data_IF_034070379372
#
_entry.id   IF_034070379372
#
_cell.length_a   1.000
_cell.length_b   1.000
_cell.length_c   1.000
_cell.angle_alpha   90.00
_cell.angle_beta   90.00
_cell.angle_gamma   90.00
#
_symmetry.space_group_name_H-M   'P 1'
#
loop_
_entity.id
_entity.type
_entity.pdbx_description
1 polymer ?
#
# COMPACT_ATOMS: atom_id res chain seq x y z
N UNK A 1 -14.03 3.00 -14.47
CA UNK A 1 -13.85 2.41 -12.96
C UNK A 1 -13.51 1.07 -13.75
N UNK A 2 -12.35 0.97 -12.89
CA UNK A 2 -11.70 -0.50 -13.64
C UNK A 2 -12.36 -1.91 -13.38
N UNK A 3 -12.96 -2.63 -14.70
CA UNK A 3 -13.90 -3.49 -14.68
C UNK A 3 -13.64 -4.55 -13.53
N UNK A 4 -12.39 -4.90 -12.95
CA UNK A 4 -12.01 -6.06 -11.95
C UNK A 4 -11.01 -5.64 -11.63
N UNK A 5 -10.53 -5.04 -9.69
CA UNK A 5 -9.37 -4.54 -9.40
C UNK A 5 -9.05 -6.28 -9.20
N UNK A 6 -7.44 -5.66 -8.82
CA UNK A 6 -6.33 -6.90 -8.72
C UNK A 6 -5.18 -5.77 -7.94
N UNK A 7 -3.82 -6.94 -7.44
CA UNK A 7 -2.94 -6.20 -6.67
C UNK A 7 -2.10 -5.27 -7.88
N UNK A 8 -2.26 -5.69 -9.34
CA UNK A 8 -1.10 -4.63 -10.02
C UNK A 8 -2.42 -3.52 -10.11
N UNK A 9 -3.66 -3.67 -10.10
CA UNK A 9 -4.58 -2.18 -10.19
C UNK A 9 -4.66 -1.19 -9.04
N UNK A 10 -4.37 -1.98 -7.93
CA UNK A 10 -4.42 -1.13 -6.76
C UNK A 10 -3.12 -0.17 -6.52
N UNK A 11 -2.00 -0.84 -6.64
CA UNK A 11 -0.69 -0.29 -6.88
C UNK A 11 -0.51 0.68 -7.33
N UNK A 12 -1.03 0.56 -8.69
CA UNK A 12 -1.20 1.26 -10.07
C UNK A 12 -1.87 2.81 -9.35
N UNK A 13 -3.07 2.85 -8.88
CA UNK A 13 -3.96 3.86 -8.27
C UNK A 13 -3.50 4.20 -7.22
N UNK A 14 -2.56 3.66 -5.98
CA UNK A 14 -1.46 4.34 -4.89
C UNK A 14 -0.83 5.21 -5.39
N UNK A 15 0.26 4.38 -6.81
CA UNK A 15 1.45 5.42 -7.11
C UNK A 15 1.17 6.57 -8.13
N UNK A 16 -0.23 6.79 -8.67
CA UNK A 16 -0.58 7.51 -9.24
C UNK A 16 -1.16 8.64 -7.83
N UNK A 17 -1.35 8.81 -7.17
CA UNK A 17 -1.47 9.48 -6.04
C UNK A 17 -0.22 9.81 -5.31
N UNK A 18 0.40 9.10 -4.60
CA UNK A 18 1.85 9.08 -4.67
C UNK A 18 2.49 10.61 -4.89
N UNK A 19 2.53 10.26 -6.66
CA UNK A 19 3.41 11.16 -7.78
C UNK A 19 2.58 12.28 -8.01
N UNK A 20 1.31 12.69 -7.63
CA UNK A 20 0.67 13.80 -7.60
C UNK A 20 0.45 14.51 -6.20
N UNK A 21 0.90 14.03 -5.61
CA UNK A 21 0.86 14.57 -4.01
C UNK A 21 -0.06 14.41 -3.19
N UNK A 22 -1.23 13.68 -3.51
CA UNK A 22 -1.81 12.87 -2.44
C UNK A 22 -1.90 11.53 -1.56
N UNK A 23 -0.84 11.81 -0.86
CA UNK A 23 -0.39 10.43 0.14
C UNK A 23 -1.71 9.84 1.11
N UNK A 24 -2.58 10.59 1.30
CA UNK A 24 -3.66 10.28 2.26
C UNK A 24 -4.42 9.69 1.42
N UNK A 25 -5.00 10.17 -0.23
CA UNK A 25 -5.52 8.85 -0.85
C UNK A 25 -4.50 7.21 -1.18
N UNK A 26 -3.50 7.76 -1.65
CA UNK A 26 -2.88 6.00 -1.70
C UNK A 26 -2.91 5.58 -0.38
N UNK A 27 -2.87 5.81 0.65
CA UNK A 27 -3.10 5.63 1.73
C UNK A 27 -4.38 4.60 2.10
N UNK A 28 -5.55 5.78 1.81
CA UNK A 28 -6.95 5.23 1.68
C UNK A 28 -7.31 3.73 0.92
N UNK A 29 -6.12 4.17 -0.13
CA UNK A 29 -6.41 2.92 -1.45
C UNK A 29 -5.83 1.85 -0.73
N UNK A 30 -4.09 2.10 0.14
CA UNK A 30 -3.97 0.56 0.82
C UNK A 30 -4.90 0.46 1.52
N UNK A 31 -5.48 1.04 2.62
CA UNK A 31 -6.35 0.26 3.46
C UNK A 31 -7.45 -0.41 2.89
N UNK A 32 -8.21 0.35 2.20
CA UNK A 32 -9.28 -0.58 0.64
C UNK A 32 -8.35 -2.00 0.24
N UNK A 33 -7.57 -1.61 -0.28
CA UNK A 33 -7.45 -3.01 -0.73
C UNK A 33 -7.27 -4.09 0.38
N UNK A 34 -6.50 -3.91 1.57
CA UNK A 34 -6.75 -4.61 2.32
C UNK A 34 -8.10 -5.49 2.68
N UNK A 35 -9.25 -4.06 3.00
CA UNK A 35 -10.52 -4.76 3.33
C UNK A 35 -10.64 -5.39 2.58
N UNK A 36 -10.54 -5.16 1.15
CA UNK A 36 -11.20 -5.81 -0.08
C UNK A 36 -10.87 -7.55 -0.34
N UNK A 37 -9.59 -7.84 1.00
CA UNK A 37 -9.31 -8.80 0.97
C UNK A 37 -8.00 -9.54 -0.19
N UNK A 38 -7.49 -7.97 -0.44
CA UNK A 38 -6.32 -8.51 -1.30
C UNK A 38 -4.95 -8.25 -0.26
N UNK A 39 -4.04 -9.56 -0.24
CA UNK A 39 -2.95 -9.00 0.21
C UNK A 39 -1.64 -8.06 -0.15
N UNK A 40 -1.38 -7.53 0.40
CA UNK A 40 -0.43 -6.32 -0.29
C UNK A 40 1.22 -7.87 -0.33
N UNK A 41 1.73 -6.72 -1.70
CA UNK A 41 3.11 -7.60 -1.90
C UNK A 41 4.08 -5.99 -1.77
N UNK A 42 5.60 -6.81 -2.23
CA UNK A 42 6.68 -5.96 -2.11
C UNK A 42 6.65 -4.35 -2.57
N UNK A 43 5.76 -4.86 -3.91
CA UNK A 43 5.66 -3.23 -4.93
C UNK A 43 4.66 -2.54 -3.99
N UNK A 44 3.44 -3.08 -3.75
CA UNK A 44 2.31 -2.39 -2.60
C UNK A 44 3.11 -1.60 -1.45
N UNK A 45 3.65 -2.58 -0.43
CA UNK A 45 4.71 -1.91 0.26
C UNK A 45 5.07 -0.73 0.13
N UNK A 46 6.27 -1.00 -1.56
CA UNK A 46 7.14 0.20 -1.50
C UNK A 46 6.27 1.56 -1.86
N UNK A 47 5.18 1.21 -2.91
CA UNK A 47 3.96 2.17 -3.01
C UNK A 47 3.54 3.16 -1.66
N UNK A 48 3.03 2.54 -0.90
CA UNK A 48 2.84 3.07 0.09
C UNK A 48 3.48 3.90 0.48
N UNK A 49 4.68 3.11 1.00
CA UNK A 49 6.28 4.04 2.18
C UNK A 49 6.54 5.04 0.82
N UNK A 50 6.52 5.34 -0.02
CA UNK A 50 6.95 6.49 -0.72
C UNK A 50 6.15 7.01 -0.76
N UNK A 51 4.66 7.33 -0.94
CA UNK A 51 3.46 8.07 -0.91
C UNK A 51 4.07 8.83 0.54
N UNK A 52 4.20 7.79 2.25
CA UNK A 52 4.93 8.43 3.31
C UNK A 52 5.84 9.24 3.14
N UNK A 53 7.11 9.01 2.28
CA UNK A 53 8.21 9.65 1.95
C UNK A 53 7.87 11.07 1.67
N UNK A 54 7.04 10.92 0.54
CA UNK A 54 6.61 12.03 -0.65
C UNK A 54 5.56 13.27 0.39
N UNK A 55 4.60 12.67 1.58
CA UNK A 55 3.59 13.60 2.22
C UNK A 55 4.46 13.85 3.99
N UNK A 56 5.27 13.16 3.91
CA UNK A 56 6.14 13.40 5.00
C UNK A 56 5.19 12.83 7.02
N UNK A 57 4.64 11.71 5.96
CA UNK A 57 3.43 11.10 7.28
C UNK A 57 4.50 9.97 7.79
N UNK A 58 6.02 10.21 8.46
CA UNK A 58 6.45 9.59 9.01
C UNK A 58 6.07 8.50 10.36
N UNK A 59 4.65 8.86 10.88
CA UNK A 59 3.52 8.06 11.81
C UNK A 59 3.28 6.28 10.73
N UNK A 60 2.52 6.65 9.95
CA UNK A 60 1.82 5.62 8.92
C UNK A 60 3.05 4.71 7.94
N UNK A 61 4.23 6.00 7.77
CA UNK A 61 5.59 5.32 6.98
C UNK A 61 5.93 4.20 8.47
N UNK A 62 6.02 4.62 9.41
CA UNK A 62 6.62 3.47 10.14
C UNK A 62 5.63 2.32 10.96
N UNK A 63 4.73 2.66 10.59
CA UNK A 63 3.00 1.45 10.64
C UNK A 63 3.14 0.88 9.11
N UNK A 64 2.80 1.19 8.17
CA UNK A 64 3.09 0.46 7.25
C UNK A 64 4.44 -0.51 7.07
N UNK A 65 5.14 -0.21 7.36
CA UNK A 65 6.72 -0.91 7.48
C UNK A 65 6.64 -2.27 8.35
N UNK A 66 6.19 -1.97 9.68
CA UNK A 66 5.67 -2.76 10.69
C UNK A 66 5.05 -3.60 10.03
N UNK A 67 4.13 -3.43 9.72
CA UNK A 67 2.84 -4.35 8.57
C UNK A 67 3.60 -5.29 8.08
N UNK A 68 4.61 -4.63 6.71
CA UNK A 68 5.39 -5.29 5.86
C UNK A 68 6.39 -6.58 6.26
N UNK A 69 6.73 -5.89 7.57
CA UNK A 69 7.65 -6.98 8.70
C UNK A 69 6.78 -8.01 9.25
N UNK A 70 6.28 -7.95 9.61
CA UNK A 70 4.89 -8.75 10.33
C UNK A 70 4.67 -10.22 9.23
N UNK A 71 3.77 -9.10 7.74
CA UNK A 71 3.60 -10.15 6.99
C UNK A 71 4.16 -11.10 6.34
N UNK A 72 5.51 -10.76 6.21
CA UNK A 72 6.94 -11.35 5.64
C UNK A 72 7.33 -12.14 6.76
N UNK A 73 7.38 -12.07 7.89
CA UNK A 73 7.43 -13.28 9.12
C UNK A 73 6.20 -14.05 9.18
N UNK A 74 5.43 -13.80 9.05
CA UNK A 74 3.93 -15.22 9.00
C UNK A 74 4.85 -16.03 8.18
N UNK A 75 5.05 -17.59 9.03
CA UNK A 75 5.55 -18.39 7.87
C UNK A 75 4.48 -18.86 7.43
N UNK A 76 4.84 -18.98 5.95
CA UNK A 76 4.27 -19.50 4.55
C UNK A 76 3.19 -20.65 5.38
N UNK A 77 2.22 -21.06 5.92
CA UNK A 77 1.47 -21.95 5.94
C UNK A 77 0.78 -22.63 4.58
N UNK A 78 1.76 -23.31 4.17
CA UNK A 78 1.80 -24.10 2.60
C UNK A 78 1.33 -25.85 3.65
#
# INVERSE_FOLDING_TARGET
>A
QIPTKNVVSWTVIMSAYAINGLPDKALASFEEMKREGYTPNDVTYLAALSACNHGGLIREGLMIFKSMVEDHNKPSLQ
#
